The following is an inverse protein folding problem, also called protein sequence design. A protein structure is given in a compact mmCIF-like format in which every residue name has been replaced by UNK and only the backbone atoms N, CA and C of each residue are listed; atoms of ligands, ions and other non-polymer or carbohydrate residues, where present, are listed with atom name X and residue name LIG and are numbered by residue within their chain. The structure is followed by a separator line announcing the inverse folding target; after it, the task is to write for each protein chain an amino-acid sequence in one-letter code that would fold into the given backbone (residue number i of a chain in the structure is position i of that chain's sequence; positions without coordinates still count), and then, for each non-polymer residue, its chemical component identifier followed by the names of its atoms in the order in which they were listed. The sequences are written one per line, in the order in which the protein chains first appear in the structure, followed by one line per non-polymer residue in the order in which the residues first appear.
data_IF_961560164968
#
_entry.id   IF_961560164968
#
_cell.length_a   1.000
_cell.length_b   1.000
_cell.length_c   1.000
_cell.angle_alpha   90.00
_cell.angle_beta   90.00
_cell.angle_gamma   90.00
#
_symmetry.space_group_name_H-M   'P 1'
#
loop_
_entity.id
_entity.type
_entity.pdbx_description
1 polymer ?
#
# COMPACT_ATOMS: atom_id res chain seq x y z
N UNK A 1 -15.72 4.75 14.87
CA UNK A 1 -14.89 5.32 14.36
C UNK A 1 -14.15 4.45 13.18
N UNK A 2 -14.12 4.61 11.70
CA UNK A 2 -14.40 3.80 10.81
C UNK A 2 -12.53 3.85 10.31
N UNK A 3 -12.05 2.78 11.14
CA UNK A 3 -11.00 2.39 10.26
C UNK A 3 -10.54 2.10 8.70
N UNK A 4 -9.99 2.99 8.29
CA UNK A 4 -9.63 3.08 6.98
C UNK A 4 -8.82 1.91 6.70
N UNK A 5 -9.18 1.17 5.60
CA UNK A 5 -8.23 -0.24 5.61
C UNK A 5 -6.48 0.72 5.36
N UNK A 6 -5.63 -0.06 5.53
CA UNK A 6 -4.00 0.08 5.23
C UNK A 6 -3.52 -0.41 4.32
N UNK A 7 -2.76 -0.17 2.86
CA UNK A 7 -1.80 -0.64 2.22
C UNK A 7 -0.48 -1.33 3.07
N UNK A 8 -0.55 -2.97 3.67
CA UNK A 8 0.24 -3.39 4.01
C UNK A 8 1.63 -3.00 2.83
N UNK A 9 2.03 -3.02 1.12
CA UNK A 9 2.88 -2.52 1.40
C UNK A 9 3.32 -1.43 0.78
N UNK A 10 2.73 -0.46 1.60
CA UNK A 10 3.43 1.36 1.46
C UNK A 10 2.56 2.14 2.35
N UNK A 11 1.67 1.57 3.20
CA UNK A 11 1.24 2.35 4.36
C UNK A 11 0.26 3.45 3.68
N UNK A 12 -0.39 3.38 2.39
CA UNK A 12 -1.53 4.50 2.08
C UNK A 12 -2.87 3.93 2.88
N UNK A 13 -3.39 4.60 3.73
CA UNK A 13 -4.44 4.79 4.59
C UNK A 13 -5.89 5.26 3.73
N UNK A 14 -6.04 5.20 2.93
CA UNK A 14 -7.79 5.50 2.12
C UNK A 14 -7.53 4.76 1.15
N UNK A 15 -7.44 3.14 1.61
CA UNK A 15 -8.10 2.11 0.51
C UNK A 15 -9.51 1.91 1.04
N UNK A 16 -10.21 1.89 -0.66
CA UNK A 16 -11.83 1.61 -0.78
C UNK A 16 -12.29 0.44 0.53
N UNK A 17 -11.56 -0.35 0.01
CA UNK A 17 -11.96 -1.89 0.99
C UNK A 17 -10.49 -2.16 1.19
N UNK A 18 -10.62 -3.10 2.24
CA UNK A 18 -9.25 -3.83 2.72
C UNK A 18 -9.17 -5.21 1.89
N UNK A 19 -7.42 -5.10 1.43
CA UNK A 19 -6.64 -6.01 0.85
C UNK A 19 -7.23 -7.14 1.22
N UNK A 20 -8.01 -7.71 2.46
CA UNK A 20 -8.64 -9.06 2.47
C UNK A 20 -9.34 -9.08 3.42
N UNK A 21 -11.03 -9.23 3.04
CA UNK A 21 -11.66 -9.46 4.31
C UNK A 21 -11.43 -10.41 5.84
N UNK A 22 -11.90 -10.45 6.66
CA UNK A 22 -12.47 -11.06 7.48
C UNK A 22 -12.13 -13.18 7.16
N UNK A 23 -12.70 -13.71 6.08
CA UNK A 23 -12.55 -14.78 5.42
C UNK A 23 -11.15 -14.93 4.69
N UNK A 24 -10.13 -13.72 4.33
CA UNK A 24 -9.15 -13.83 3.67
C UNK A 24 -9.64 -13.64 1.99
N UNK A 25 -10.64 -13.83 1.86
CA UNK A 25 -10.70 -13.40 0.46
C UNK A 25 -10.15 -11.55 -0.13
N UNK A 26 -9.55 -11.48 -1.03
CA UNK A 26 -8.40 -10.65 -1.54
C UNK A 26 -9.76 -9.45 -2.50
N UNK A 27 -10.09 -8.56 -1.74
CA UNK A 27 -10.41 -7.43 -2.53
C UNK A 27 -10.18 -6.89 -4.03
N UNK A 28 -9.37 -7.29 -4.82
CA UNK A 28 -8.36 -7.10 -5.92
C UNK A 28 -8.48 -5.45 -6.34
N UNK A 29 -8.71 -5.25 -5.28
CA UNK A 29 -8.14 -3.98 -4.93
C UNK A 29 -6.80 -3.41 -5.93
N UNK A 30 -6.38 -1.83 -6.52
CA UNK A 30 -5.32 -1.88 -6.98
C UNK A 30 -4.81 -0.39 -6.16
N UNK A 31 -3.50 -0.71 -5.32
CA UNK A 31 -3.66 0.60 -4.60
C UNK A 31 -2.83 1.72 -5.19
N UNK A 32 -3.67 3.04 -5.32
CA UNK A 32 -3.42 3.88 -5.78
C UNK A 32 -1.89 4.57 -5.95
N UNK A 33 -1.43 4.09 -4.33
CA UNK A 33 -0.22 5.02 -3.92
C UNK A 33 1.09 3.97 -4.72
N UNK A 34 1.39 2.47 -4.48
CA UNK A 34 2.45 1.76 -4.71
C UNK A 34 2.09 1.05 -5.86
N UNK A 35 0.70 0.61 -6.37
CA UNK A 35 0.30 -0.09 -7.54
C UNK A 35 0.10 -1.91 -7.51
N UNK A 36 0.50 -2.22 -6.19
CA UNK A 36 -0.31 -3.38 -5.80
C UNK A 36 -1.57 -3.61 -6.30
N UNK A 37 -1.84 -5.07 -6.40
CA UNK A 37 -3.30 -5.84 -6.96
C UNK A 37 -3.10 -6.61 -6.11
N UNK A 38 -4.29 -6.75 -5.03
CA UNK A 38 -4.10 -7.17 -3.96
C UNK A 38 -4.33 -8.83 -4.86
N UNK A 39 -4.35 -9.89 -4.10
CA UNK A 39 -4.81 -11.31 -4.26
C UNK A 39 -4.12 -11.61 -5.70
N UNK A 40 -3.20 -11.14 -6.42
CA UNK A 40 -2.75 -10.96 -7.63
C UNK A 40 -1.00 -10.94 -7.74
N UNK A 41 -0.73 -9.42 -7.11
CA UNK A 41 1.18 -9.22 -7.08
C UNK A 41 1.40 -9.84 -5.55
N UNK A 42 0.79 -10.06 -4.54
CA UNK A 42 1.29 -10.40 -3.14
C UNK A 42 0.02 -12.19 -2.90
N UNK A 43 -0.13 -12.08 -4.07
CA UNK A 43 -0.38 -13.63 -4.08
C UNK A 43 1.15 -14.55 -4.31
N UNK A 44 1.81 -13.97 -4.86
CA UNK A 44 2.91 -14.19 -5.10
C UNK A 44 4.21 -13.95 -4.65
N UNK A 45 4.63 -12.75 -3.77
CA UNK A 45 5.27 -11.92 -3.16
C UNK A 45 5.02 -11.00 -1.60
N UNK A 46 5.67 -11.47 -0.75
CA UNK A 46 5.76 -10.77 0.35
C UNK A 46 5.16 -9.16 0.18
N UNK A 47 4.69 -8.90 1.34
CA UNK A 47 5.01 -6.48 1.13
C UNK A 47 5.81 -6.51 1.11
N UNK A 48 6.57 -7.32 2.13
CA UNK A 48 7.65 -6.20 2.18
C UNK A 48 9.02 -6.34 0.78
N UNK A 49 8.30 -7.78 -0.16
CA UNK A 49 9.14 -7.24 -1.45
C UNK A 49 9.00 -6.24 -2.52
N UNK A 50 7.14 -6.49 -2.63
CA UNK A 50 6.89 -5.33 -2.89
C UNK A 50 6.91 -3.55 -2.84
N UNK A 51 7.51 -4.01 -1.49
CA UNK A 51 7.55 -2.29 -0.70
C UNK A 51 9.19 -2.16 -1.42
N UNK A 52 10.01 -2.72 -1.10
CA UNK A 52 10.80 -2.43 -1.84
C UNK A 52 11.12 -1.81 -3.32
N UNK A 53 10.81 -2.98 -4.03
CA UNK A 53 10.37 -2.84 -5.29
C UNK A 53 10.06 -1.34 -5.47
N UNK A 54 8.60 -1.06 -5.15
CA UNK A 54 8.39 0.15 -4.49
C UNK A 54 9.55 1.72 -4.66
N UNK A 55 10.22 1.35 -3.35
CA UNK A 55 11.16 2.20 -2.87
C UNK A 55 12.32 1.98 -4.19
N UNK A 56 12.52 0.95 -4.58
CA UNK A 56 13.58 1.30 -5.16
C UNK A 56 13.38 2.42 -6.83
N UNK A 57 11.92 2.28 -6.90
CA UNK A 57 11.54 2.89 -8.06
C UNK A 57 11.49 4.54 -7.63
N UNK A 58 11.80 4.96 -6.13
CA UNK A 58 11.73 6.29 -6.12
C UNK A 58 10.23 6.68 -4.94
N UNK A 59 9.34 5.57 -4.56
CA UNK A 59 8.64 5.58 -3.96
C UNK A 59 7.68 6.38 -4.72
N UNK A 60 7.34 6.25 -5.83
CA UNK A 60 6.58 7.27 -7.02
C UNK A 60 5.26 6.73 -6.46
N UNK A 61 4.12 7.80 -6.86
CA UNK A 61 2.66 7.73 -6.92
C UNK A 61 2.24 6.81 -8.37
N UNK A 62 1.45 5.79 -7.94
CA UNK A 62 1.15 5.10 -8.82
C UNK A 62 0.03 5.39 -10.39
N UNK A 63 -1.15 5.52 -9.41
CA UNK A 63 -1.96 6.23 -10.12
C UNK A 63 -1.75 7.28 -10.95
N UNK A 64 -2.55 7.47 -12.26
CA UNK A 64 -2.86 8.51 -12.92
C UNK A 64 -4.60 8.97 -12.78
N UNK A 65 -5.05 7.81 -12.39
CA UNK A 65 -6.69 8.07 -12.70
C UNK A 65 -7.30 8.76 -10.63
N UNK A 66 -6.09 9.01 -10.13
CA UNK A 66 -6.31 9.24 -8.74
C UNK A 66 -4.52 9.92 -8.18
N UNK A 67 -5.23 10.92 -8.12
CA UNK A 67 -3.89 12.18 -8.17
C UNK A 67 -3.60 11.31 -6.59
N UNK A 68 -2.16 11.89 -6.52
CA UNK A 68 -1.62 12.04 -5.14
C UNK A 68 -2.17 13.28 -4.02
N UNK A 69 -2.81 13.23 -3.41
CA UNK A 69 -2.50 14.61 -2.54
C UNK A 69 -1.48 15.85 -2.26
N UNK A 70 -2.15 16.60 -1.94
CA UNK A 70 -1.09 17.84 -2.61
C UNK A 70 0.53 17.63 -1.57
N UNK A 71 1.63 17.66 -1.94
CA UNK A 71 2.77 17.87 -0.92
C UNK A 71 3.19 16.59 -0.47
N UNK A 72 2.21 15.39 -1.04
CA UNK A 72 2.79 13.89 -1.04
C UNK A 72 4.32 12.95 -1.36
N UNK A 73 4.19 12.41 -0.33
CA UNK A 73 5.46 11.63 -0.47
C UNK A 73 5.44 10.40 0.43
N UNK A 74 6.28 9.16 -0.74
CA UNK A 74 6.47 8.10 -0.26
C UNK A 74 6.91 7.51 0.81
N UNK A 75 7.97 8.29 1.29
CA UNK A 75 9.02 7.87 2.22
C UNK A 75 8.10 8.07 3.18
N UNK A 76 7.30 9.62 3.42
CA UNK A 76 6.88 10.23 4.36
C UNK A 76 5.28 9.35 4.57
N UNK A 77 4.90 8.90 3.46
CA UNK A 77 3.40 7.58 3.88
C UNK A 77 4.00 6.83 4.80
N UNK A 78 5.56 6.07 3.83
CA UNK A 78 5.48 5.06 4.47
C UNK A 78 6.24 4.91 6.61
N UNK A 79 6.46 6.21 6.73
CA UNK A 79 7.17 6.50 7.93
C UNK A 79 5.68 6.63 8.56
N UNK A 80 5.02 7.23 8.82
CA UNK A 80 3.67 7.30 9.34
C UNK A 80 2.81 6.46 8.97
N UNK A 81 2.91 5.19 8.73
CA UNK A 81 2.39 3.90 8.61
C UNK A 81 3.20 3.31 9.92
N UNK A 82 4.83 3.29 10.31
CA UNK A 82 5.52 2.48 10.76
C UNK A 82 5.96 1.51 10.32
N UNK A 83 5.58 1.15 8.98
CA UNK A 83 5.94 0.47 8.15
C UNK A 83 7.81 0.00 7.73
N UNK A 84 8.23 1.34 8.30
CA UNK A 84 9.58 1.49 8.21
C UNK A 84 10.23 0.72 9.54
N UNK A 85 9.73 0.37 10.58
CA UNK A 85 10.40 0.01 11.85
C UNK A 85 10.13 -1.60 11.97
N UNK A 86 10.84 -2.57 11.49
CA UNK A 86 10.60 -3.99 11.81
C UNK A 86 10.53 -3.77 13.17
N UNK A 87 10.02 -4.09 14.16
CA UNK A 87 10.11 -4.18 16.05
C UNK A 87 11.25 -5.60 15.69
N UNK A 88 12.25 -4.64 16.06
CA UNK A 88 13.26 -5.50 17.01
C UNK A 88 13.12 -6.63 18.05
#
# INVERSE_FOLDING_TARGET
MDLKPICPVCGYSELPEPPYDEQGCASFEICPSCGTEFGYDDATKPAEQLRQAWLDRGAAWWSDRRRPPAGWSGSRQLEESGLLNPKS
#
